data_IF_579637825111
#
_entry.id   IF_579637825111
#
_cell.length_a   1.000
_cell.length_b   1.000
_cell.length_c   1.000
_cell.angle_alpha   90.00
_cell.angle_beta   90.00
_cell.angle_gamma   90.00
#
_symmetry.space_group_name_H-M   'P 1'
#
loop_
_entity.id
_entity.type
_entity.pdbx_description
1 polymer ?
#
# COMPACT_ATOMS: atom_id res chain seq x y z
N UNK A 1 4.34 2.66 11.33
CA UNK A 1 5.43 2.49 10.56
C UNK A 1 4.60 2.38 8.60
N UNK A 2 5.18 3.54 8.03
CA UNK A 2 4.67 3.54 6.65
C UNK A 2 5.38 2.69 5.92
N UNK A 3 4.70 2.29 5.00
CA UNK A 3 5.28 1.57 3.68
C UNK A 3 4.49 2.28 2.54
N UNK A 4 5.52 2.32 1.50
CA UNK A 4 5.21 2.34 -0.29
C UNK A 4 4.09 1.40 -0.93
N UNK A 5 2.93 1.11 -1.06
CA UNK A 5 2.58 0.12 -2.10
C UNK A 5 1.63 0.83 -3.08
N UNK A 6 1.27 -0.24 -4.31
CA UNK A 6 0.81 -0.29 -5.17
C UNK A 6 -0.65 0.25 -4.70
N UNK A 7 -1.39 0.78 -5.84
CA UNK A 7 -3.13 1.37 -5.05
C UNK A 7 -3.44 1.65 -6.32
N UNK A 8 -4.90 1.27 -6.22
CA UNK A 8 -5.90 1.88 -7.27
C UNK A 8 -5.90 3.41 -7.42
N UNK A 9 -5.81 4.19 -6.52
CA UNK A 9 -5.98 5.49 -6.32
C UNK A 9 -5.10 6.57 -6.95
N UNK A 10 -6.19 7.82 -8.05
CA UNK A 10 -4.92 8.21 -8.33
C UNK A 10 -4.72 9.78 -7.38
N UNK A 11 -3.30 10.47 -7.61
CA UNK A 11 -2.95 10.94 -6.44
C UNK A 11 -1.33 11.89 -7.62
N UNK A 12 -1.81 12.87 -7.92
CA UNK A 12 -0.45 13.35 -8.32
C UNK A 12 0.65 13.85 -8.06
N UNK A 13 0.54 14.28 -6.58
CA UNK A 13 1.67 14.72 -5.67
C UNK A 13 2.37 13.39 -5.51
N UNK A 14 1.61 11.99 -5.54
CA UNK A 14 2.73 10.84 -5.07
C UNK A 14 3.02 9.79 -5.96
N UNK A 15 2.49 10.10 -7.09
CA UNK A 15 2.53 9.19 -8.45
C UNK A 15 4.29 10.20 -9.16
N UNK A 16 4.34 11.18 -8.66
CA UNK A 16 5.86 11.96 -9.05
C UNK A 16 6.69 11.61 -8.15
N UNK A 17 5.89 11.65 -6.91
CA UNK A 17 7.45 11.42 -5.66
C UNK A 17 7.78 10.14 -5.83
N UNK A 18 7.14 8.88 -5.50
CA UNK A 18 7.15 7.42 -5.30
C UNK A 18 6.83 6.86 -6.73
N UNK A 19 6.12 6.66 -7.95
CA UNK A 19 5.92 6.12 -9.24
C UNK A 19 4.46 6.32 -9.18
N UNK A 20 4.17 6.33 -10.76
CA UNK A 20 2.91 5.84 -11.01
C UNK A 20 2.16 4.93 -9.95
N UNK A 21 0.57 5.69 -9.71
CA UNK A 21 0.08 3.82 -8.85
C UNK A 21 0.40 3.82 -7.33
N UNK A 22 1.87 4.36 -6.89
CA UNK A 22 2.58 4.48 -5.51
C UNK A 22 2.14 4.93 -4.73
N UNK A 23 1.71 4.17 -3.74
CA UNK A 23 1.27 5.71 -2.59
C UNK A 23 1.43 4.51 -1.12
N UNK A 24 2.17 6.12 -0.36
CA UNK A 24 2.15 6.00 0.92
C UNK A 24 0.93 5.10 1.86
N UNK A 25 1.03 3.74 2.39
CA UNK A 25 0.13 3.04 3.51
C UNK A 25 1.07 3.36 4.61
N UNK A 26 -0.20 3.74 6.22
CA UNK A 26 0.30 3.61 6.96
C UNK A 26 0.08 2.79 7.59
N UNK A 27 0.75 2.17 8.81
CA UNK A 27 0.26 0.95 9.62
C UNK A 27 -1.50 0.51 9.82
N UNK A 28 -2.32 0.23 10.05
CA UNK A 28 -3.54 -0.35 10.25
C UNK A 28 -3.42 -1.18 11.38
N UNK A 29 -4.00 -1.15 12.81
CA UNK A 29 -4.44 -2.09 13.79
C UNK A 29 -4.82 -3.41 12.76
N UNK A 30 -4.45 -4.79 13.34
CA UNK A 30 -4.70 -5.72 13.03
C UNK A 30 -3.88 -7.01 12.74
N UNK A 31 -4.53 -7.81 12.74
CA UNK A 31 -3.29 -9.37 12.84
C UNK A 31 -4.24 -10.31 11.80
N UNK A 32 -3.26 -10.69 10.55
CA UNK A 32 -2.47 -9.60 10.27
C UNK A 32 -2.07 -8.39 10.00
N UNK A 33 -0.34 -8.10 10.10
CA UNK A 33 -0.62 -6.72 10.05
C UNK A 33 -1.19 -5.76 8.72
N UNK A 34 -2.12 -5.19 8.89
CA UNK A 34 -3.10 -3.96 7.64
C UNK A 34 -1.49 -2.67 7.28
N UNK A 35 -1.63 -2.41 5.92
CA UNK A 35 -1.28 -1.27 5.86
C UNK A 35 -2.89 -0.50 5.09
N UNK A 36 -3.08 0.90 5.84
CA UNK A 36 -3.88 1.72 5.19
C UNK A 36 -3.18 2.53 4.00
N UNK A 37 -3.81 2.63 2.71
CA UNK A 37 -3.59 3.85 2.09
C UNK A 37 -4.11 5.26 2.63
N UNK A 38 -3.24 5.92 2.82
CA UNK A 38 -2.92 7.60 2.99
C UNK A 38 -3.60 8.64 2.02
N UNK A 39 -4.32 8.32 1.07
CA UNK A 39 -4.68 9.16 -0.17
C UNK A 39 -6.22 8.25 0.04
N UNK A 40 -6.68 7.17 -0.68
CA UNK A 40 -8.26 7.18 -0.32
C UNK A 40 -8.59 5.93 0.59
N UNK A 41 -7.47 5.68 1.65
CA UNK A 41 -7.78 4.57 2.98
C UNK A 41 -7.84 2.90 2.32
N UNK A 42 -7.66 2.31 1.45
CA UNK A 42 -7.58 1.14 1.12
C UNK A 42 -6.60 0.39 1.68
N UNK A 43 -7.41 -0.68 1.98
CA UNK A 43 -6.48 -1.37 3.76
C UNK A 43 -5.74 -2.87 2.55
N UNK A 44 -4.50 -2.92 3.08
CA UNK A 44 -3.68 -4.00 2.22
C UNK A 44 -2.96 -4.84 3.06
N UNK A 45 -3.48 -6.05 3.47
CA UNK A 45 -2.75 -7.04 4.22
C UNK A 45 -1.05 -7.42 3.81
N UNK A 46 -0.56 -7.52 4.85
CA UNK A 46 0.69 -7.77 4.50
C UNK A 46 0.84 -9.48 4.68
N UNK A 47 0.08 -10.12 3.67
CA UNK A 47 0.29 -11.53 3.50
C UNK A 47 1.22 -11.42 2.97
N UNK A 48 2.46 -12.32 3.31
CA UNK A 48 3.80 -12.59 2.43
C UNK A 48 2.96 -13.14 1.17
N UNK A 49 2.71 -12.59 0.03
CA UNK A 49 2.61 -13.23 -1.08
C UNK A 49 3.84 -13.95 -1.35
N UNK A 50 3.09 -15.56 -0.86
CA UNK A 50 3.76 -16.69 -1.65
C UNK A 50 4.44 -16.39 -2.88
N UNK A 51 6.02 -16.95 -2.90
CA UNK A 51 6.46 -16.93 -4.05
C UNK A 51 5.39 -17.34 -5.30
N UNK A 52 6.44 -17.33 -6.75
CA UNK A 52 4.98 -17.68 -7.35
C UNK A 52 5.46 -19.23 -7.15
N UNK A 53 4.21 -19.61 -7.48
CA UNK A 53 4.20 -21.47 -7.42
C UNK A 53 4.44 -21.51 -8.94
N UNK A 54 5.56 -21.81 -9.05
CA UNK A 54 6.03 -22.73 -10.76
C UNK A 54 7.11 -24.13 -10.39
#
# INVERSE_FOLDING_TARGET
>A
MTKILPCTCDHDYQDRTYGFKRRVHNDAKGVPPKYRCTVCGDEKGDTPKSAPKA
#
